data_IF_236388000081
#
_entry.id   IF_236388000081
#
_cell.length_a   1.000
_cell.length_b   1.000
_cell.length_c   1.000
_cell.angle_alpha   90.00
_cell.angle_beta   90.00
_cell.angle_gamma   90.00
#
_symmetry.space_group_name_H-M   'P 1'
#
loop_
_entity.id
_entity.type
_entity.pdbx_description
1 polymer ?
#
# COMPACT_ATOMS: atom_id res chain seq x y z
N UNK A 1 10.85 4.59 53.97
CA UNK A 1 10.18 4.63 53.35
C UNK A 1 10.34 3.10 51.85
N UNK A 2 9.46 2.00 52.50
CA UNK A 2 9.90 1.09 51.50
C UNK A 2 8.47 1.64 50.32
N UNK A 3 9.70 1.59 49.60
CA UNK A 3 9.29 1.29 47.44
C UNK A 3 8.82 0.24 47.24
N UNK A 4 7.32 0.49 46.91
CA UNK A 4 6.83 -0.76 46.50
C UNK A 4 6.72 -0.98 44.64
N UNK A 5 7.86 -0.83 44.53
CA UNK A 5 8.22 -1.56 43.33
C UNK A 5 8.72 -3.24 42.93
N UNK A 6 7.35 -3.74 42.51
CA UNK A 6 7.08 -5.05 41.96
C UNK A 6 7.42 -5.16 40.47
N UNK A 7 8.89 -5.77 40.18
CA UNK A 7 8.60 -6.59 39.02
C UNK A 7 7.74 -6.80 38.47
N UNK A 8 7.57 -6.34 36.76
CA UNK A 8 7.02 -7.06 35.56
C UNK A 8 6.96 -8.30 35.84
N UNK A 9 6.14 -9.53 35.53
CA UNK A 9 6.06 -10.85 35.01
C UNK A 9 7.21 -11.47 34.11
N UNK A 10 7.97 -12.19 34.13
CA UNK A 10 8.45 -12.66 32.95
C UNK A 10 7.79 -13.54 31.54
N UNK A 11 8.72 -13.34 31.06
CA UNK A 11 8.25 -14.41 29.38
C UNK A 11 9.21 -15.54 29.73
N UNK A 12 9.49 -16.05 30.47
CA UNK A 12 9.93 -17.26 30.72
C UNK A 12 10.18 -17.65 32.41
N UNK A 13 10.11 -19.24 32.77
CA UNK A 13 10.47 -19.79 34.15
C UNK A 13 11.73 -19.57 34.37
N UNK A 14 11.66 -18.58 35.63
CA UNK A 14 13.36 -18.68 36.24
C UNK A 14 14.16 -19.50 36.29
N UNK A 15 13.79 -20.62 36.84
CA UNK A 15 14.49 -21.55 37.18
C UNK A 15 14.86 -22.52 36.16
N UNK A 16 13.86 -22.69 34.70
CA UNK A 16 14.48 -23.61 33.63
C UNK A 16 14.64 -22.98 32.84
N UNK A 17 14.49 -21.57 32.45
CA UNK A 17 14.60 -20.59 31.24
C UNK A 17 13.64 -21.24 30.00
N UNK A 18 12.96 -21.47 30.58
CA UNK A 18 12.06 -21.99 29.08
C UNK A 18 10.65 -20.78 28.78
N UNK A 19 10.26 -20.36 28.05
CA UNK A 19 9.62 -19.62 27.86
C UNK A 19 7.97 -20.14 28.03
N UNK A 20 7.48 -19.12 28.42
CA UNK A 20 5.70 -19.65 29.04
C UNK A 20 5.08 -19.69 27.20
N UNK A 21 4.37 -20.43 27.82
CA UNK A 21 2.89 -20.63 26.59
C UNK A 21 2.02 -19.74 27.05
N UNK A 22 1.56 -19.15 25.68
CA UNK A 22 -0.12 -18.78 25.92
C UNK A 22 -1.05 -19.44 26.79
N UNK A 23 -1.35 -19.34 27.83
CA UNK A 23 -2.45 -19.40 29.17
C UNK A 23 -1.86 -20.74 29.72
N UNK A 24 -0.31 -20.57 29.67
CA UNK A 24 0.06 -21.69 30.28
C UNK A 24 0.51 -20.83 32.05
N UNK A 25 -0.13 -22.02 33.00
CA UNK A 25 -0.71 -21.91 34.21
C UNK A 25 1.04 -21.68 34.67
N UNK A 26 1.35 -20.16 35.33
CA UNK A 26 2.96 -20.49 36.22
C UNK A 26 2.58 -19.76 37.85
N UNK A 27 3.54 -20.52 38.47
CA UNK A 27 3.72 -19.89 39.69
C UNK A 27 4.24 -18.57 40.46
N UNK A 28 4.20 -17.63 40.82
CA UNK A 28 4.89 -16.64 41.32
C UNK A 28 5.07 -16.51 43.00
N UNK A 29 6.50 -16.47 43.29
CA UNK A 29 6.69 -15.85 44.32
C UNK A 29 7.29 -14.93 44.50
N UNK A 30 7.20 -13.99 45.88
CA UNK A 30 7.65 -12.91 46.17
C UNK A 30 8.59 -12.95 47.41
N UNK A 31 9.70 -12.32 47.37
CA UNK A 31 10.65 -12.38 48.16
C UNK A 31 11.08 -11.09 48.74
N UNK A 32 11.18 -10.79 50.16
CA UNK A 32 11.69 -9.53 50.34
C UNK A 32 13.31 -9.12 50.41
N UNK A 33 13.92 -8.51 50.31
CA UNK A 33 15.53 -8.83 50.35
C UNK A 33 15.48 -7.32 50.36
N UNK A 34 16.41 -6.88 51.23
CA UNK A 34 16.55 -5.57 52.47
C UNK A 34 16.52 -4.61 51.91
N UNK A 35 16.81 -4.18 50.38
CA UNK A 35 16.61 -3.04 49.77
C UNK A 35 14.96 -3.06 48.29
N UNK A 36 14.80 -3.98 48.00
CA UNK A 36 13.71 -4.28 46.87
C UNK A 36 12.62 -5.85 46.81
N UNK A 37 12.15 -5.54 46.39
CA UNK A 37 11.27 -7.24 46.13
C UNK A 37 11.44 -7.64 45.26
N UNK A 38 12.07 -9.11 45.57
CA UNK A 38 12.15 -9.67 44.36
C UNK A 38 11.33 -10.47 43.81
N UNK A 39 10.53 -10.95 42.24
CA UNK A 39 9.69 -11.72 42.03
C UNK A 39 10.30 -12.22 41.07
N UNK A 40 9.82 -13.89 41.40
CA UNK A 40 10.43 -14.68 41.05
C UNK A 40 9.44 -16.09 40.05
N UNK A 41 9.10 -16.11 39.02
CA UNK A 41 8.15 -16.77 38.24
C UNK A 41 8.98 -18.10 37.45
N UNK A 42 8.32 -19.26 38.15
CA UNK A 42 8.35 -20.39 37.49
C UNK A 42 6.88 -21.10 37.17
N UNK A 43 7.18 -22.43 36.64
CA UNK A 43 6.74 -22.91 35.69
C UNK A 43 6.01 -23.92 37.05
N UNK A 44 4.91 -25.07 36.14
CA UNK A 44 4.45 -25.96 37.29
C UNK A 44 5.24 -26.96 37.60
N UNK A 45 5.96 -27.43 36.90
CA UNK A 45 7.39 -28.53 37.05
C UNK A 45 8.15 -28.57 37.81
N UNK A 46 9.07 -26.96 37.67
CA UNK A 46 9.95 -26.13 38.69
C UNK A 46 9.07 -26.12 40.24
N UNK A 47 8.00 -25.31 40.08
CA UNK A 47 7.31 -25.38 41.13
C UNK A 47 7.09 -26.59 42.15
N UNK A 48 6.56 -28.13 41.64
CA UNK A 48 6.46 -28.61 42.12
C UNK A 48 7.88 -29.58 42.86
N UNK A 49 9.11 -29.10 41.94
CA UNK A 49 9.71 -30.30 41.90
C UNK A 49 11.22 -29.31 43.13
N UNK A 50 10.74 -28.03 43.13
CA UNK A 50 11.56 -27.02 43.94
C UNK A 50 11.07 -26.05 45.28
N UNK A 51 9.48 -25.55 44.66
CA UNK A 51 8.95 -24.78 45.82
C UNK A 51 7.95 -24.97 46.07
N UNK A 52 7.31 -26.44 46.30
CA UNK A 52 5.75 -26.52 46.37
C UNK A 52 6.28 -27.40 48.27
N UNK A 53 7.28 -27.63 48.41
CA UNK A 53 7.70 -27.73 49.54
C UNK A 53 8.87 -27.07 50.67
N UNK A 54 8.19 -26.12 50.83
CA UNK A 54 8.84 -25.20 51.99
C UNK A 54 9.13 -23.96 51.00
N UNK A 55 8.59 -23.52 50.49
CA UNK A 55 9.18 -22.09 49.92
C UNK A 55 8.84 -20.81 50.80
N UNK A 56 7.27 -21.14 52.00
CA UNK A 56 7.30 -20.16 52.93
C UNK A 56 8.50 -20.16 54.03
N UNK A 57 9.23 -20.90 53.59
CA UNK A 57 10.06 -21.45 55.48
C UNK A 57 11.35 -20.64 54.44
N UNK A 58 11.72 -20.12 53.46
CA UNK A 58 12.42 -19.43 52.87
C UNK A 58 12.70 -17.67 53.43
N UNK A 59 14.10 -17.83 53.64
CA UNK A 59 14.40 -16.26 54.15
C UNK A 59 13.59 -15.32 53.16
N UNK A 60 13.07 -14.30 53.78
CA UNK A 60 12.66 -13.38 52.86
C UNK A 60 11.20 -13.62 51.88
N UNK A 61 10.61 -14.94 52.20
CA UNK A 61 9.37 -15.07 51.72
C UNK A 61 8.27 -14.24 52.17
N UNK A 62 7.55 -13.58 51.23
CA UNK A 62 5.99 -12.94 51.49
C UNK A 62 5.03 -13.43 51.20
N UNK A 63 4.69 -13.73 49.98
CA UNK A 63 3.93 -14.25 49.39
C UNK A 63 3.94 -15.27 48.03
N UNK A 64 2.95 -16.19 47.52
CA UNK A 64 3.04 -16.80 46.64
C UNK A 64 1.71 -16.81 45.83
N UNK A 65 1.59 -16.75 44.87
CA UNK A 65 0.21 -17.19 43.89
C UNK A 65 0.13 -17.78 42.51
N UNK A 66 -0.42 -18.21 41.64
CA UNK A 66 -0.56 -18.86 40.78
C UNK A 66 -1.49 -17.86 39.99
N UNK A 67 -0.89 -17.55 38.52
CA UNK A 67 -1.46 -17.00 37.05
C UNK A 67 -1.12 -17.93 35.98
N UNK A 68 -2.19 -17.08 34.85
CA UNK A 68 -2.23 -17.66 33.49
C UNK A 68 -1.09 -16.70 32.53
N UNK A 69 -0.32 -17.38 31.67
CA UNK A 69 0.65 -16.51 30.69
C UNK A 69 -0.27 -16.32 29.84
N UNK A 70 -0.69 -14.59 29.48
CA UNK A 70 -0.78 -13.97 28.20
C UNK A 70 0.26 -13.58 27.71
N UNK A 71 0.35 -14.50 26.11
CA UNK A 71 0.94 -13.84 25.31
C UNK A 71 0.95 -12.57 24.90
N UNK A 72 1.63 -11.29 24.18
CA UNK A 72 1.18 -10.78 23.45
C UNK A 72 0.38 -11.01 22.17
N UNK A 73 -0.39 -10.36 22.08
CA UNK A 73 -1.14 -10.80 20.34
C UNK A 73 0.02 -10.94 19.61
N UNK A 74 -0.12 -11.52 18.35
CA UNK A 74 0.65 -11.38 17.85
C UNK A 74 0.42 -10.20 16.64
N UNK A 75 2.03 -10.08 16.24
CA UNK A 75 1.77 -8.64 15.89
C UNK A 75 0.52 -8.50 14.13
N UNK A 76 -0.46 -7.75 14.09
CA UNK A 76 -1.35 -7.44 13.22
C UNK A 76 -0.50 -8.17 11.98
N UNK A 77 -0.98 -8.75 10.94
CA UNK A 77 -0.78 -9.06 9.74
C UNK A 77 -0.67 -7.63 8.60
N UNK A 78 0.09 -7.13 8.20
CA UNK A 78 0.30 -6.59 7.14
C UNK A 78 -1.08 -6.31 6.37
N UNK A 79 -1.68 -4.78 6.30
CA UNK A 79 -2.87 -4.45 5.73
C UNK A 79 -1.88 -4.74 4.49
N UNK A 80 -3.12 -5.57 3.65
CA UNK A 80 -3.27 -5.02 2.03
C UNK A 80 -2.40 -4.46 1.77
N UNK A 81 -0.87 -5.24 0.91
CA UNK A 81 -0.38 -4.37 0.20
C UNK A 81 -0.38 -2.69 -0.03
N UNK A 82 -0.07 -2.00 0.11
CA UNK A 82 -0.02 -0.82 0.07
C UNK A 82 2.23 -1.14 -0.95
N UNK A 83 1.83 -0.97 -2.10
CA UNK A 83 3.11 -0.74 -3.05
C UNK A 83 4.10 -0.07 -1.88
N UNK A 84 5.02 0.02 -1.68
CA UNK A 84 5.75 0.47 -1.21
C UNK A 84 6.48 1.44 -2.66
N UNK A 85 7.41 2.30 -2.36
CA UNK A 85 7.74 3.25 -3.28
C UNK A 85 8.21 2.35 -4.02
N UNK A 86 9.11 1.33 -3.85
CA UNK A 86 10.53 0.68 -4.24
C UNK A 86 10.07 -0.03 -4.90
N UNK A 87 8.53 -1.16 -4.28
CA UNK A 87 8.29 -2.52 -4.91
C UNK A 87 7.77 -1.74 -6.49
N UNK A 88 6.74 -0.45 -6.18
CA UNK A 88 6.07 -0.09 -7.45
C UNK A 88 7.22 0.21 -8.52
N UNK A 89 8.35 0.97 -8.30
CA UNK A 89 9.42 1.22 -8.96
C UNK A 89 10.11 0.59 -9.86
N UNK A 90 10.37 -0.83 -9.17
CA UNK A 90 10.93 -2.24 -9.77
C UNK A 90 9.95 -2.67 -10.40
N UNK A 91 8.38 -2.29 -10.42
CA UNK A 91 7.51 -3.11 -11.29
C UNK A 91 7.61 -2.31 -12.51
N UNK A 92 7.34 -0.57 -12.52
CA UNK A 92 7.55 -0.46 -13.61
C UNK A 92 8.68 -0.39 -14.23
N UNK A 93 10.05 0.04 -13.84
CA UNK A 93 11.00 -0.31 -14.46
C UNK A 93 11.11 -1.87 -15.57
N UNK A 94 10.29 -2.68 -14.79
CA UNK A 94 10.52 -4.06 -15.57
C UNK A 94 9.20 -4.15 -16.63
N UNK A 95 7.98 -2.97 -16.24
CA UNK A 95 6.66 -2.93 -17.20
C UNK A 95 7.86 -2.51 -18.68
N UNK A 96 8.45 -1.40 -18.28
CA UNK A 96 9.17 -0.39 -19.13
C UNK A 96 8.02 0.10 -20.59
N UNK A 97 7.21 0.67 -19.97
CA UNK A 97 5.92 1.11 -20.27
C UNK A 97 5.71 3.01 -20.35
N UNK A 98 6.10 3.76 -21.03
CA UNK A 98 6.28 5.31 -21.46
C UNK A 98 5.35 5.56 -20.87
N UNK A 99 3.81 5.15 -21.06
CA UNK A 99 2.76 5.66 -19.98
C UNK A 99 3.23 5.68 -18.31
N UNK A 100 4.00 4.99 -17.65
CA UNK A 100 4.57 5.46 -16.89
C UNK A 100 5.60 5.94 -16.28
N UNK A 101 6.55 6.31 -17.41
CA UNK A 101 7.96 6.95 -17.63
C UNK A 101 7.90 8.20 -16.85
N UNK A 102 6.91 9.31 -16.51
CA UNK A 102 6.83 10.29 -15.69
C UNK A 102 6.38 9.76 -14.06
N UNK A 103 5.68 8.48 -13.69
CA UNK A 103 5.49 8.40 -12.13
C UNK A 103 7.08 7.54 -11.65
N UNK A 104 7.60 6.65 -12.29
CA UNK A 104 8.68 6.08 -12.24
C UNK A 104 9.71 6.91 -12.36
N UNK A 105 10.09 8.29 -12.84
CA UNK A 105 10.85 9.36 -12.54
C UNK A 105 10.55 9.89 -11.52
N UNK A 106 9.79 10.19 -11.03
CA UNK A 106 8.94 11.15 -9.78
C UNK A 106 9.28 10.07 -8.24
N UNK A 107 9.04 8.74 -8.47
CA UNK A 107 9.37 7.52 -7.54
C UNK A 107 10.51 7.68 -7.31
N UNK A 108 11.19 7.64 -8.38
CA UNK A 108 12.87 7.55 -8.33
C UNK A 108 13.38 8.65 -7.81
N UNK A 109 12.88 9.52 -7.93
CA UNK A 109 13.71 11.11 -6.54
C UNK A 109 13.11 10.83 -5.67
N UNK A 110 11.52 10.47 -5.59
CA UNK A 110 11.72 10.60 -4.47
C UNK A 110 12.31 9.92 -3.03
N UNK A 111 12.92 8.40 -3.95
CA UNK A 111 13.50 7.20 -3.20
C UNK A 111 14.99 8.22 -3.19
N UNK A 112 15.04 8.94 -4.21
CA UNK A 112 16.59 9.33 -3.68
C UNK A 112 16.75 10.40 -2.66
N UNK A 113 15.86 11.26 -2.28
CA UNK A 113 15.23 12.50 -1.18
C UNK A 113 15.57 11.53 -0.26
N UNK A 114 15.04 10.05 -0.32
CA UNK A 114 14.83 9.55 1.54
C UNK A 114 16.17 8.21 1.46
N UNK A 115 17.28 9.36 0.72
CA UNK A 115 18.34 8.22 0.55
C UNK A 115 18.34 6.87 0.62
N UNK A 116 16.98 6.49 0.03
CA UNK A 116 17.43 4.88 -0.20
C UNK A 116 18.03 4.74 -1.82
N UNK A 117 17.71 5.51 -2.57
CA UNK A 117 18.64 5.15 -4.09
C UNK A 117 19.42 6.15 -4.13
N UNK A 118 20.94 6.29 -4.81
CA UNK A 118 22.08 7.58 -4.69
C UNK A 118 21.86 7.20 -6.57
N UNK A 119 22.07 8.05 -7.00
CA UNK A 119 22.34 8.70 -8.05
C UNK A 119 23.38 8.36 -8.70
N UNK A 120 24.22 7.20 -9.96
CA UNK A 120 25.68 6.94 -10.20
C UNK A 120 25.81 7.94 -11.29
N UNK A 121 24.96 8.05 -12.17
CA UNK A 121 25.33 8.61 -13.34
C UNK A 121 23.82 8.95 -14.12
N UNK A 122 24.05 9.21 -15.76
CA UNK A 122 23.06 9.22 -16.56
C UNK A 122 23.56 8.87 -17.99
N UNK A 123 22.74 8.15 -18.56
CA UNK A 123 23.51 7.23 -20.13
C UNK A 123 22.31 8.15 -21.14
N UNK A 124 22.38 8.12 -22.25
CA UNK A 124 22.13 8.75 -23.31
C UNK A 124 21.76 7.88 -24.62
N UNK A 125 21.04 6.90 -24.44
CA UNK A 125 20.70 5.44 -25.79
C UNK A 125 19.23 6.32 -26.28
N UNK A 126 19.52 6.43 -27.51
CA UNK A 126 18.75 6.66 -28.52
C UNK A 126 17.80 8.14 -28.15
N UNK A 127 18.87 9.14 -28.22
CA UNK A 127 18.84 10.06 -27.95
C UNK A 127 17.42 10.78 -26.47
N UNK A 128 17.51 10.00 -25.56
CA UNK A 128 16.65 9.61 -24.72
C UNK A 128 17.42 9.87 -23.33
N UNK A 129 17.36 10.89 -22.00
CA UNK A 129 17.96 10.80 -21.18
C UNK A 129 17.65 9.58 -20.16
N UNK A 130 18.39 8.97 -19.73
CA UNK A 130 17.87 8.30 -18.49
C UNK A 130 18.87 8.43 -17.30
N UNK A 131 18.20 7.80 -16.25
CA UNK A 131 19.20 7.92 -14.29
C UNK A 131 19.62 6.80 -14.51
N UNK A 132 20.55 6.81 -13.95
CA UNK A 132 21.51 5.47 -13.33
C UNK A 132 21.41 5.65 -11.58
N UNK A 133 20.14 4.53 -11.23
CA UNK A 133 20.34 5.02 -9.85
C UNK A 133 20.96 3.65 -9.10
N UNK A 134 21.49 3.63 -8.52
CA UNK A 134 22.02 2.63 -7.37
C UNK A 134 21.35 2.40 -5.68
N UNK A 135 20.03 1.29 -5.62
CA UNK A 135 19.87 0.98 -3.84
C UNK A 135 21.10 0.81 -2.79
N UNK A 136 20.65 1.92 -1.84
CA UNK A 136 21.90 2.21 -1.12
C UNK A 136 22.50 0.82 -0.48
N UNK A 137 21.30 0.11 -0.03
CA UNK A 137 21.32 -1.66 1.23
C UNK A 137 22.03 -2.94 0.14
N UNK A 138 21.34 -2.72 -0.92
CA UNK A 138 21.74 -3.92 -2.03
C UNK A 138 22.02 -3.92 -3.19
N UNK A 139 22.89 -2.70 -3.39
CA UNK A 139 23.30 -2.31 -4.24
C UNK A 139 23.17 -3.01 -5.84
N UNK A 140 21.69 -2.70 -6.09
CA UNK A 140 21.08 -3.12 -6.96
C UNK A 140 21.32 -1.50 -8.29
N UNK A 141 21.35 -2.02 -9.20
CA UNK A 141 21.42 -0.47 -10.40
C UNK A 141 19.69 -0.40 -10.92
N UNK A 142 19.38 0.46 -11.25
CA UNK A 142 18.01 0.95 -11.87
C UNK A 142 18.42 1.87 -12.82
N UNK A 143 17.94 1.93 -14.28
CA UNK A 143 18.09 2.76 -15.50
C UNK A 143 16.71 3.21 -15.57
N UNK A 144 16.22 4.49 -15.34
CA UNK A 144 14.55 5.18 -15.21
C UNK A 144 14.85 6.51 -16.15
N UNK A 145 13.77 6.10 -17.11
CA UNK A 145 13.71 6.98 -18.49
C UNK A 145 13.60 8.35 -17.49
N UNK A 146 13.98 9.78 -18.12
CA UNK A 146 13.35 11.10 -17.92
C UNK A 146 12.72 11.45 -19.06
N UNK A 147 11.39 11.45 -18.97
CA UNK A 147 10.67 12.02 -19.65
C UNK A 147 10.16 13.63 -19.77
N UNK A 148 11.47 14.21 -19.36
CA UNK A 148 11.53 15.83 -19.72
C UNK A 148 10.51 16.35 -18.92
N UNK A 149 10.23 16.07 -17.83
CA UNK A 149 8.64 16.68 -17.11
C UNK A 149 8.81 18.13 -16.98
N UNK A 150 7.63 18.96 -17.31
CA UNK A 150 7.33 20.69 -17.06
C UNK A 150 6.54 20.74 -16.13
N UNK A 151 6.93 21.71 -15.15
CA UNK A 151 6.34 22.52 -14.43
C UNK A 151 5.07 22.17 -13.94
N UNK A 152 4.43 22.11 -15.12
CA UNK A 152 2.41 22.16 -15.11
C UNK A 152 2.67 20.82 -14.94
N UNK A 153 3.20 19.95 -15.33
CA UNK A 153 2.56 18.42 -15.23
C UNK A 153 2.82 17.70 -13.63
N UNK A 154 3.45 18.48 -12.91
CA UNK A 154 4.37 17.84 -11.69
C UNK A 154 2.60 17.94 -10.95
N UNK A 155 1.60 18.48 -10.90
CA UNK A 155 0.74 18.01 -10.09
C UNK A 155 -0.43 16.69 -10.76
N UNK A 156 -0.69 16.71 -11.87
CA UNK A 156 -0.95 15.82 -12.78
C UNK A 156 0.04 14.28 -12.07
N UNK A 157 1.24 14.17 -12.40
CA UNK A 157 2.31 13.16 -12.51
C UNK A 157 2.04 12.91 -10.11
N UNK A 158 1.57 13.93 -9.57
CA UNK A 158 1.52 13.35 -8.32
C UNK A 158 0.16 13.19 -7.83
N UNK A 159 -0.62 13.26 -8.33
CA UNK A 159 -1.99 12.43 -8.23
C UNK A 159 -2.06 10.98 -8.69
N UNK A 160 -1.13 10.59 -9.98
CA UNK A 160 -1.38 9.59 -10.31
C UNK A 160 -0.24 8.80 -9.63
N UNK A 161 0.95 9.29 -9.35
CA UNK A 161 2.01 8.18 -8.65
C UNK A 161 1.24 8.13 -6.59
N UNK A 162 -0.11 9.14 -6.60
CA UNK A 162 -0.67 8.64 -5.06
C UNK A 162 -1.21 7.57 -5.58
N UNK A 163 -2.33 7.61 -6.59
CA UNK A 163 -2.97 6.78 -6.73
C UNK A 163 -2.45 5.16 -7.34
N UNK A 164 -1.24 4.95 -8.00
CA UNK A 164 -0.65 3.88 -8.31
C UNK A 164 0.23 3.45 -6.95
N UNK A 165 0.41 4.14 -6.01
CA UNK A 165 1.01 3.55 -4.11
C UNK A 165 -0.18 3.59 -3.60
N UNK A 166 -1.67 3.92 -3.48
CA UNK A 166 -2.98 3.64 -2.86
C UNK A 166 -3.16 2.35 -3.51
N UNK A 167 -3.14 2.13 -4.53
CA UNK A 167 -4.11 0.74 -5.83
C UNK A 167 -3.49 0.10 -6.79
N UNK A 168 -1.57 0.35 -6.63
CA UNK A 168 -0.70 -0.26 -7.33
C UNK A 168 -1.31 -0.30 -9.39
N UNK A 169 -0.11 -1.02 -10.16
CA UNK A 169 -0.47 -1.18 -11.44
C UNK A 169 -2.07 -1.97 -11.76
N UNK A 170 -2.76 -2.33 -10.69
CA UNK A 170 -4.18 -2.83 -11.11
C UNK A 170 -4.72 -2.48 -10.14
N UNK A 171 -5.78 -0.86 -10.89
CA UNK A 171 -6.83 0.02 -10.18
C UNK A 171 -7.35 -1.25 -9.56
N UNK A 172 -8.49 -1.32 -9.07
CA UNK A 172 -9.60 -2.10 -8.57
C UNK A 172 -10.70 -1.36 -9.72
N UNK A 173 -10.82 -2.35 -11.07
CA UNK A 173 -12.10 -2.49 -11.67
C UNK A 173 -12.76 -1.33 -11.09
N UNK A 174 -12.77 -0.12 -11.07
CA UNK A 174 -14.82 0.39 -10.93
C UNK A 174 -15.54 -0.37 -12.05
N UNK A 175 -16.43 -0.62 -11.81
CA UNK A 175 -17.10 -1.76 -11.76
C UNK A 175 -17.84 -1.02 -13.33
N UNK A 176 -17.13 -1.33 -14.39
CA UNK A 176 -17.68 -1.50 -15.80
C UNK A 176 -19.18 -1.65 -15.55
N UNK A 177 -20.25 -1.12 -15.85
CA UNK A 177 -21.70 -1.94 -16.26
C UNK A 177 -21.31 -2.46 -17.39
N UNK A 178 -21.53 -3.34 -17.25
CA UNK A 178 -21.21 -4.38 -18.81
C UNK A 178 -21.71 -3.90 -19.95
N UNK A 179 -21.15 -4.11 -20.69
CA UNK A 179 -21.18 -3.49 -22.13
C UNK A 179 -22.23 -4.42 -22.75
N UNK A 180 -23.45 -4.59 -22.94
CA UNK A 180 -23.86 -5.87 -23.06
C UNK A 180 -25.70 -5.58 -22.62
N UNK A 181 -26.24 -4.58 -23.79
CA UNK A 181 -27.34 -4.13 -24.23
C UNK A 181 -27.65 -3.87 -25.94
N UNK A 182 -27.58 -4.88 -26.27
CA UNK A 182 -27.46 -4.90 -27.88
C UNK A 182 -28.09 -4.16 -28.69
N UNK A 183 -27.48 -3.21 -29.26
CA UNK A 183 -28.04 -2.28 -30.64
C UNK A 183 -28.37 -3.69 -31.68
N UNK A 184 -29.55 -3.93 -32.15
CA UNK A 184 -30.18 -4.34 -32.91
C UNK A 184 -29.66 -3.23 -34.08
N UNK A 185 -28.93 -4.40 -35.54
CA UNK A 185 -28.60 -3.90 -37.06
C UNK A 185 -29.66 -3.97 -37.50
N UNK A 186 -29.86 -2.62 -38.50
CA UNK A 186 -30.80 -2.58 -39.40
C UNK A 186 -29.47 -1.54 -40.70
N UNK A 187 -29.29 -2.58 -40.95
CA UNK A 187 -28.56 -1.78 -42.38
C UNK A 187 -29.09 -1.09 -43.55
N UNK A 188 -28.68 -0.28 -43.86
CA UNK A 188 -28.27 1.07 -45.11
C UNK A 188 -28.52 0.74 -46.21
N UNK A 189 -29.38 0.77 -47.55
CA UNK A 189 -28.62 2.26 -48.14
C UNK A 189 -29.63 2.78 -49.07
N UNK A 190 -28.81 4.65 -49.24
CA UNK A 190 -29.27 5.03 -50.38
C UNK A 190 -28.70 4.00 -51.42
N UNK A 191 -29.81 4.91 -52.30
CA UNK A 191 -29.32 5.55 -54.12
C UNK A 191 -30.19 6.49 -54.48
N UNK A 192 -29.62 7.76 -55.25
CA UNK A 192 -30.18 8.66 -55.94
C UNK A 192 -30.62 7.67 -57.52
N UNK A 193 -31.76 8.18 -58.06
CA UNK A 193 -31.84 8.35 -59.68
C UNK A 193 -33.50 8.89 -59.66
N UNK A 194 -34.12 9.68 -60.44
CA UNK A 194 -35.47 9.36 -60.21
C UNK A 194 -35.99 9.85 -61.52
N UNK A 195 -36.34 8.84 -62.43
CA UNK A 195 -37.19 8.76 -63.75
C UNK A 195 -38.28 7.62 -63.26
N UNK A 196 -39.94 8.38 -62.92
CA UNK A 196 -40.77 7.57 -63.96
C UNK A 196 -41.86 8.59 -63.57
N UNK A 197 -42.31 8.70 -64.83
CA UNK A 197 -43.49 9.74 -65.15
C UNK A 197 -45.21 9.18 -64.76
N UNK A 198 -46.49 9.77 -63.87
CA UNK A 198 -47.34 9.76 -64.67
C UNK A 198 -48.28 10.03 -63.50
N UNK A 199 -49.61 10.89 -63.98
CA UNK A 199 -49.61 11.96 -63.22
C UNK A 199 -50.99 12.17 -62.22
N UNK A 200 -51.46 13.05 -61.38
CA UNK A 200 -52.38 13.68 -61.15
C UNK A 200 -52.30 14.85 -60.21
N UNK A 201 -52.66 16.12 -60.71
CA UNK A 201 -52.41 17.10 -60.25
C UNK A 201 -54.42 17.07 -58.68
N UNK A 202 -54.77 17.70 -58.42
CA UNK A 202 -54.39 19.95 -58.45
C UNK A 202 -54.25 20.02 -56.97
N UNK A 203 -53.51 21.12 -56.20
CA UNK A 203 -54.15 21.86 -56.64
C UNK A 203 -53.16 23.40 -55.60
N UNK A 204 -52.38 24.59 -56.12
CA UNK A 204 -52.16 25.64 -55.97
C UNK A 204 -52.38 25.95 -54.82
N UNK A 205 -51.62 27.67 -54.27
CA UNK A 205 -50.28 28.05 -54.17
C UNK A 205 -49.66 29.19 -53.96
N UNK A 206 -48.66 28.88 -53.55
CA UNK A 206 -47.84 30.38 -53.53
C UNK A 206 -47.65 31.31 -51.89
N UNK A 207 -47.11 32.52 -52.03
CA UNK A 207 -45.41 31.99 -52.12
C UNK A 207 -45.18 33.25 -50.42
N UNK A 208 -43.72 33.11 -49.91
CA UNK A 208 -42.61 34.10 -50.35
C UNK A 208 -41.13 33.73 -49.60
N UNK A 209 -40.45 34.29 -50.16
CA UNK A 209 -39.23 34.69 -49.84
C UNK A 209 -38.82 35.99 -50.39
N UNK A 210 -37.32 36.03 -50.16
CA UNK A 210 -36.39 36.22 -49.27
C UNK A 210 -36.40 37.81 -49.22
N UNK A 211 -34.91 38.29 -48.61
CA UNK A 211 -33.84 37.77 -49.06
C UNK A 211 -32.51 38.57 -47.44
N UNK A 212 -31.41 37.88 -47.84
CA UNK A 212 -30.05 37.87 -47.33
C UNK A 212 -29.71 39.08 -47.34
N UNK A 213 -29.13 40.56 -46.37
CA UNK A 213 -27.69 41.14 -46.98
C UNK A 213 -26.54 40.73 -45.78
N UNK A 214 -25.58 40.73 -46.47
CA UNK A 214 -23.96 40.40 -45.32
C UNK A 214 -23.40 41.28 -46.23
N UNK A 215 -21.76 41.72 -46.13
CA UNK A 215 -21.11 42.89 -44.93
C UNK A 215 -20.82 43.78 -45.82
N UNK A 216 -19.77 44.80 -45.55
CA UNK A 216 -18.47 44.21 -45.48
C UNK A 216 -17.91 45.07 -44.44
N UNK A 217 -16.60 44.29 -43.45
CA UNK A 217 -15.09 44.59 -43.88
C UNK A 217 -14.70 45.93 -42.94
N UNK A 218 -13.97 45.39 -42.21
CA UNK A 218 -12.47 46.07 -41.94
C UNK A 218 -11.67 45.77 -41.86
#
# INVERSE_FOLDING_TARGET
MIDWNIQSRSAACQACNRPFADRQPFHTLLFDQKSAYQRLDVCEPCWTAQFSQGASDRKGFVSHWQSEFAAPPPAPPEPIQKETAETLLRKLVALNDPNYAAAGYVLAVMLERKRVFKAKGQIQPDNRRHLIYEHARTGEVFTVPDPELRLSQLDAVQRDVARLLEHGLNPPLAAVPPPGAATDIGTKPTPAAPEDSGPSSPTTPAPDAPPSLQPPAG
#
